data_IF_660347810247
#
_entry.id   IF_660347810247
#
_cell.length_a   1.000
_cell.length_b   1.000
_cell.length_c   1.000
_cell.angle_alpha   90.00
_cell.angle_beta   90.00
_cell.angle_gamma   90.00
#
_symmetry.space_group_name_H-M   'P 1'
#
loop_
_entity.id
_entity.type
_entity.pdbx_description
1 polymer ?
#
# COMPACT_ATOMS: atom_id res chain seq x y z
N UNK A 1 -1.13 4.25 -74.13
CA UNK A 1 -1.18 3.20 -72.91
C UNK A 1 -0.21 2.98 -71.84
N UNK A 2 0.75 2.90 -72.53
CA UNK A 2 2.02 3.04 -71.31
C UNK A 2 1.90 3.99 -70.14
N UNK A 3 1.22 5.51 -70.11
CA UNK A 3 0.76 6.43 -69.37
C UNK A 3 -0.20 5.85 -68.44
N UNK A 4 -1.16 5.76 -68.70
CA UNK A 4 -2.03 4.73 -67.83
C UNK A 4 -1.33 4.18 -66.77
N UNK A 5 -0.51 3.17 -67.67
CA UNK A 5 -0.09 1.80 -66.50
C UNK A 5 0.35 2.38 -65.60
N UNK A 6 1.43 3.61 -65.91
CA UNK A 6 2.62 4.06 -64.93
C UNK A 6 1.90 4.88 -63.83
N UNK A 7 0.48 5.08 -64.25
CA UNK A 7 -0.53 6.01 -63.30
C UNK A 7 -0.41 4.86 -62.08
N UNK A 8 -1.51 3.71 -62.64
CA UNK A 8 -2.18 2.93 -62.06
C UNK A 8 -0.94 2.40 -61.10
N UNK A 9 0.15 2.17 -61.53
CA UNK A 9 1.33 1.67 -60.52
C UNK A 9 1.65 2.48 -59.57
N UNK A 10 1.55 3.81 -60.07
CA UNK A 10 1.80 4.75 -58.26
C UNK A 10 0.47 4.89 -57.70
N UNK A 11 -0.55 4.61 -58.03
CA UNK A 11 -1.46 4.74 -57.03
C UNK A 11 -1.27 3.65 -56.34
N UNK A 12 -0.57 2.12 -56.82
CA UNK A 12 -1.65 1.59 -55.84
C UNK A 12 -0.20 1.24 -55.31
N UNK A 13 1.24 1.63 -55.31
CA UNK A 13 2.65 2.18 -54.56
C UNK A 13 1.89 3.22 -53.02
N UNK A 14 1.35 4.02 -53.27
CA UNK A 14 0.53 4.85 -52.20
C UNK A 14 -0.25 4.58 -51.52
N UNK A 15 -0.77 3.59 -52.23
CA UNK A 15 -2.14 2.71 -51.62
C UNK A 15 -1.15 1.53 -50.04
N UNK A 16 -0.75 1.35 -50.71
CA UNK A 16 0.11 0.01 -50.40
C UNK A 16 0.85 0.66 -48.98
N UNK A 17 1.82 1.93 -49.46
CA UNK A 17 2.76 2.46 -48.18
C UNK A 17 1.37 3.41 -47.68
N UNK A 18 0.46 3.87 -47.17
CA UNK A 18 -0.57 4.19 -46.52
C UNK A 18 -1.39 3.19 -46.01
N UNK A 19 -1.43 1.99 -46.36
CA UNK A 19 -1.76 0.78 -45.78
C UNK A 19 -0.72 0.57 -44.64
N UNK A 20 0.26 0.50 -44.45
CA UNK A 20 1.35 -0.01 -44.04
C UNK A 20 1.90 0.76 -42.63
N UNK A 21 1.37 2.32 -43.44
CA UNK A 21 1.54 3.49 -41.86
C UNK A 21 0.06 3.25 -41.14
N UNK A 22 -0.91 3.42 -41.87
CA UNK A 22 -2.09 3.13 -41.17
C UNK A 22 -1.67 1.77 -39.80
N UNK A 23 -1.59 0.72 -40.11
CA UNK A 23 -1.33 -0.35 -39.43
C UNK A 23 0.48 -0.31 -38.32
N UNK A 24 0.92 0.50 -39.09
CA UNK A 24 2.09 1.05 -38.05
C UNK A 24 1.33 1.98 -36.53
N UNK A 25 0.68 3.07 -37.38
CA UNK A 25 0.13 3.98 -36.51
C UNK A 25 -0.98 3.45 -35.52
N UNK A 26 -2.14 1.77 -35.98
CA UNK A 26 -2.58 1.28 -34.94
C UNK A 26 -1.62 0.26 -33.70
N UNK A 27 -0.59 0.42 -34.53
CA UNK A 27 -0.11 -0.79 -33.29
C UNK A 27 1.12 0.26 -32.40
N UNK A 28 1.38 1.85 -32.35
CA UNK A 28 1.95 2.17 -32.07
C UNK A 28 1.19 3.08 -30.67
N UNK A 29 -0.45 3.30 -31.47
CA UNK A 29 -1.38 3.64 -30.50
C UNK A 29 -1.86 2.40 -29.22
N UNK A 30 -2.24 1.27 -30.04
CA UNK A 30 -1.90 0.03 -28.94
C UNK A 30 -1.06 -0.17 -27.79
N UNK A 31 -0.01 -0.10 -28.21
CA UNK A 31 1.20 -0.01 -27.36
C UNK A 31 1.19 1.15 -26.28
N UNK A 32 1.02 2.14 -26.99
CA UNK A 32 0.56 3.62 -25.77
C UNK A 32 -0.38 3.20 -24.82
N UNK A 33 -1.33 2.39 -25.74
CA UNK A 33 -2.42 2.30 -24.40
C UNK A 33 -2.35 1.07 -23.61
N UNK A 34 -1.43 0.28 -24.05
CA UNK A 34 -0.77 -0.97 -22.96
C UNK A 34 -0.24 -0.21 -22.02
N UNK A 35 0.84 0.73 -22.38
CA UNK A 35 1.62 1.82 -21.26
C UNK A 35 1.26 2.31 -20.48
N UNK A 36 -0.43 2.84 -20.84
CA UNK A 36 -1.19 3.89 -19.76
C UNK A 36 -1.96 2.63 -18.66
N UNK A 37 -2.30 1.35 -19.57
CA UNK A 37 -2.77 0.41 -18.23
C UNK A 37 -1.70 -0.02 -17.11
N UNK A 38 -0.84 -0.38 -18.12
CA UNK A 38 0.10 -0.88 -16.83
C UNK A 38 0.43 0.78 -15.54
N UNK A 39 0.55 1.73 -16.51
CA UNK A 39 0.68 2.93 -15.46
C UNK A 39 -0.59 3.14 -14.22
N UNK A 40 -1.63 3.11 -14.43
CA UNK A 40 -2.49 3.27 -13.65
C UNK A 40 -2.65 1.93 -12.42
N UNK A 41 -2.36 0.78 -13.38
CA UNK A 41 -2.08 -0.20 -11.83
C UNK A 41 -0.74 -0.50 -11.56
N UNK A 42 0.57 0.31 -12.07
CA UNK A 42 0.99 0.51 -10.78
C UNK A 42 1.00 1.83 -10.05
N UNK A 43 0.11 3.09 -10.17
CA UNK A 43 0.10 3.91 -9.33
C UNK A 43 -0.67 3.19 -8.66
N UNK A 44 -2.18 2.79 -8.53
CA UNK A 44 -3.04 1.29 -7.47
C UNK A 44 -2.45 1.38 -7.17
N UNK A 45 -1.54 0.27 -7.42
CA UNK A 45 -0.42 -0.47 -6.34
C UNK A 45 0.36 0.91 -5.40
N UNK A 46 1.03 1.52 -5.74
CA UNK A 46 1.56 2.45 -5.25
C UNK A 46 0.86 3.11 -3.77
N UNK A 47 -0.69 3.40 -4.09
CA UNK A 47 -1.08 3.95 -3.62
C UNK A 47 -1.66 2.62 -2.33
N UNK A 48 -1.73 2.11 -2.76
CA UNK A 48 -2.26 0.69 -1.35
C UNK A 48 -0.80 0.77 -0.65
N UNK A 49 0.04 0.57 -1.65
CA UNK A 49 1.77 0.39 -0.55
C UNK A 49 2.09 1.36 0.43
N UNK A 50 1.69 2.71 0.14
CA UNK A 50 1.46 4.65 0.98
C UNK A 50 0.83 4.48 1.90
N UNK A 51 -0.58 3.25 2.06
CA UNK A 51 -1.95 3.08 2.22
C UNK A 51 -0.84 2.29 3.80
N UNK A 52 -0.24 1.23 3.76
CA UNK A 52 -0.23 -0.09 4.40
C UNK A 52 0.70 0.77 4.95
N UNK A 53 2.19 1.90 4.70
CA UNK A 53 3.33 1.35 5.09
C UNK A 53 3.09 2.55 6.87
N UNK A 54 1.91 3.87 6.14
CA UNK A 54 1.52 4.40 7.09
C UNK A 54 0.66 3.54 8.24
N UNK A 55 -0.14 2.52 8.11
CA UNK A 55 -0.78 1.66 9.17
C UNK A 55 0.66 0.81 9.70
N UNK A 56 1.33 0.65 9.42
CA UNK A 56 2.30 -0.46 9.78
C UNK A 56 3.78 0.73 11.17
N UNK A 57 3.64 1.87 10.10
CA UNK A 57 4.20 3.16 11.06
C UNK A 57 3.08 3.25 12.91
N UNK A 58 1.97 3.31 12.02
CA UNK A 58 1.12 3.32 13.27
C UNK A 58 1.17 1.97 14.21
N UNK A 59 1.52 0.94 14.01
CA UNK A 59 1.55 -0.33 14.77
C UNK A 59 2.81 -0.07 15.36
N UNK A 60 3.85 0.16 14.42
CA UNK A 60 5.43 0.19 15.47
C UNK A 60 5.22 1.22 16.48
N UNK A 61 4.11 2.54 16.13
CA UNK A 61 4.31 3.66 17.53
C UNK A 61 3.22 2.95 18.18
N UNK A 62 2.42 2.22 18.37
CA UNK A 62 1.53 1.34 19.06
C UNK A 62 2.19 0.21 20.14
N UNK A 63 3.14 -0.52 19.32
CA UNK A 63 4.17 -1.10 20.15
C UNK A 63 5.23 0.29 21.10
N UNK A 64 6.00 1.32 20.49
CA UNK A 64 6.92 1.76 20.99
C UNK A 64 6.14 2.70 22.28
N UNK A 65 5.02 2.96 22.08
CA UNK A 65 4.24 3.73 23.63
C UNK A 65 3.81 2.43 24.45
N UNK A 66 3.96 0.84 24.37
CA UNK A 66 3.35 0.53 25.47
C UNK A 66 4.99 0.19 25.33
N UNK A 67 6.03 -0.18 25.26
CA UNK A 67 7.13 -0.86 25.55
C UNK A 67 7.75 0.66 27.04
N UNK A 68 7.50 2.29 26.19
CA UNK A 68 7.01 3.08 27.33
C UNK A 68 6.51 2.92 28.38
N UNK A 69 4.99 2.84 28.33
CA UNK A 69 4.32 2.51 29.55
C UNK A 69 4.88 1.06 30.37
N UNK A 70 5.49 0.09 29.74
CA UNK A 70 6.40 -1.12 30.52
C UNK A 70 7.12 -0.59 31.17
N UNK A 71 8.18 0.29 30.38
CA UNK A 71 9.21 0.63 31.65
C UNK A 71 8.85 2.06 32.29
N UNK A 72 7.95 2.37 32.54
CA UNK A 72 7.10 3.67 33.61
C UNK A 72 6.70 2.28 34.47
N UNK A 73 6.57 1.53 34.05
CA UNK A 73 5.76 0.71 35.00
C UNK A 73 6.38 -0.46 36.16
N UNK A 74 7.72 -0.36 35.32
CA UNK A 74 8.80 -1.14 36.07
C UNK A 74 9.18 -0.82 37.53
N UNK A 75 9.34 -1.29 38.60
CA UNK A 75 9.59 -1.01 40.14
C UNK A 75 10.36 -1.45 40.57
N UNK A 76 11.17 -1.39 42.13
CA UNK A 76 12.27 -1.78 42.09
C UNK A 76 11.61 -3.91 42.50
N UNK A 77 10.06 -4.27 42.86
CA UNK A 77 10.02 -5.66 42.70
C UNK A 77 9.23 -6.12 41.58
N UNK A 78 9.75 -5.62 40.45
CA UNK A 78 8.94 -5.89 38.78
C UNK A 78 7.97 -5.09 38.64
N UNK A 79 6.88 -5.76 37.64
CA UNK A 79 5.95 -4.79 37.01
C UNK A 79 4.46 -4.77 38.00
N UNK A 80 4.62 -3.23 38.08
CA UNK A 80 3.55 -2.62 39.01
C UNK A 80 1.91 -2.71 37.62
N UNK A 81 1.63 -3.93 37.83
CA UNK A 81 0.06 -4.40 36.71
C UNK A 81 -0.75 -3.33 36.63
N UNK A 82 -1.33 -2.88 38.04
CA UNK A 82 -2.16 -1.88 37.94
C UNK A 82 -1.69 -0.65 37.09
N UNK A 83 -0.66 -0.34 37.51
CA UNK A 83 0.12 1.23 36.95
C UNK A 83 0.37 0.61 35.17
N UNK A 84 0.52 -0.36 35.02
CA UNK A 84 0.61 -0.92 33.72
C UNK A 84 -0.76 -0.40 32.77
N UNK A 85 -1.85 -1.56 33.34
CA UNK A 85 -3.35 -1.40 32.66
C UNK A 85 -3.74 -0.07 32.42
N UNK A 86 -3.70 0.78 33.77
CA UNK A 86 -4.38 2.14 33.82
C UNK A 86 -4.00 3.17 32.79
N UNK A 87 -2.07 2.72 32.53
CA UNK A 87 -1.26 3.80 31.51
C UNK A 87 -1.88 2.91 30.03
N UNK A 88 -2.20 1.59 29.68
CA UNK A 88 -2.79 1.14 28.38
C UNK A 88 -4.31 1.86 28.29
N UNK A 89 -4.81 1.61 29.11
CA UNK A 89 -6.54 1.94 29.19
C UNK A 89 -6.15 3.81 28.96
N UNK A 90 -5.45 4.36 29.47
CA UNK A 90 -5.15 5.81 28.76
C UNK A 90 -5.09 5.72 27.78
N UNK A 91 -3.75 5.21 27.07
CA UNK A 91 -3.57 5.39 25.71
C UNK A 91 -4.68 4.60 24.73
N UNK A 92 -5.20 3.79 24.70
CA UNK A 92 -6.54 3.45 24.33
C UNK A 92 -7.38 4.22 24.07
N UNK A 93 -8.05 5.46 24.90
CA UNK A 93 -8.83 6.15 25.14
C UNK A 93 -8.32 7.60 24.05
N UNK A 94 -7.07 7.65 24.59
CA UNK A 94 -6.43 9.01 23.29
C UNK A 94 -5.98 8.72 22.20
N UNK A 95 -6.73 7.61 21.79
CA UNK A 95 -6.50 7.05 20.40
C UNK A 95 -7.39 7.25 19.79
N UNK A 96 -7.46 7.40 17.99
CA UNK A 96 -8.81 7.97 18.00
C UNK A 96 -9.57 6.53 17.23
N UNK A 97 -10.78 6.94 16.95
CA UNK A 97 -11.37 5.44 16.54
C UNK A 97 -11.26 5.36 15.00
N UNK A 98 -10.98 6.21 14.22
CA UNK A 98 -11.06 6.19 13.09
C UNK A 98 -9.51 7.21 12.67
N UNK A 99 -9.41 6.66 10.76
CA UNK A 99 -8.19 7.49 10.39
C UNK A 99 -6.93 6.03 11.15
N UNK A 100 -5.82 6.83 10.48
CA UNK A 100 -4.69 5.66 10.52
C UNK A 100 -4.50 4.97 12.07
N UNK A 101 -4.48 6.13 12.83
CA UNK A 101 -4.30 5.81 14.40
C UNK A 101 -4.99 4.86 14.65
N UNK A 102 -6.61 4.25 14.42
CA UNK A 102 -7.54 3.22 14.45
C UNK A 102 -6.81 1.84 14.83
N UNK A 103 -5.69 1.59 14.11
CA UNK A 103 -4.65 0.38 14.04
C UNK A 103 -4.10 0.27 15.14
N UNK A 104 -3.61 1.42 15.99
CA UNK A 104 -3.08 0.94 17.21
C UNK A 104 -4.10 0.94 18.61
N UNK A 105 -5.48 0.49 18.11
CA UNK A 105 -6.18 -0.38 19.22
C UNK A 105 -6.28 -1.82 19.44
N UNK A 106 -5.79 -2.72 18.41
CA UNK A 106 -6.20 -3.66 18.47
C UNK A 106 -4.39 -4.05 19.37
N UNK A 107 -2.93 -3.53 18.48
CA UNK A 107 -2.11 -3.59 18.90
C UNK A 107 -1.86 -3.28 20.68
N UNK A 108 -2.45 -2.32 20.76
CA UNK A 108 -2.11 -1.91 22.19
C UNK A 108 -3.17 -3.01 23.16
N UNK A 109 -4.01 -3.58 22.46
CA UNK A 109 -4.71 -4.51 23.59
C UNK A 109 -4.01 -6.05 23.30
N UNK A 110 -3.20 -6.30 21.97
CA UNK A 110 -2.43 -7.27 21.98
C UNK A 110 -1.19 -7.06 22.73
N UNK A 111 -0.44 -6.20 23.21
CA UNK A 111 0.95 -6.06 23.22
C UNK A 111 0.65 -6.24 24.70
N UNK A 112 -0.65 -5.45 25.31
CA UNK A 112 -0.92 -5.39 26.70
C UNK A 112 -1.16 -6.99 27.32
N UNK A 113 -2.08 -7.52 26.50
CA UNK A 113 -1.85 -9.20 27.24
C UNK A 113 -0.58 -10.37 26.98
N UNK A 114 0.57 -10.04 26.17
CA UNK A 114 1.61 -10.57 26.21
C UNK A 114 2.28 -10.20 27.69
N UNK A 115 2.14 -8.64 27.48
CA UNK A 115 3.05 -8.27 28.64
C UNK A 115 2.31 -8.42 30.21
N UNK A 116 1.27 -8.86 30.23
CA UNK A 116 -0.24 -9.16 31.75
C UNK A 116 0.34 -10.68 31.47
N UNK A 117 1.11 -11.46 30.91
CA UNK A 117 0.90 -13.36 30.97
C UNK A 117 -0.33 -13.58 30.59
N UNK A 118 -1.42 -13.12 30.00
CA UNK A 118 -2.49 -13.44 29.67
C UNK A 118 -2.56 -13.76 27.95
N UNK A 119 -1.79 -14.22 27.13
CA UNK A 119 -1.46 -14.37 25.53
C UNK A 119 -1.80 -16.21 25.30
N UNK A 120 -2.85 -16.05 25.15
CA UNK A 120 -3.32 -17.95 24.99
C UNK A 120 -2.47 -18.55 24.27
N UNK A 121 -2.15 -17.87 23.29
CA UNK A 121 -0.87 -18.63 22.73
C UNK A 121 0.82 -18.46 22.87
N UNK A 122 0.82 -18.23 24.34
CA UNK A 122 2.50 -18.04 24.83
C UNK A 122 2.34 -19.09 25.85
N UNK A 123 1.65 -20.11 25.84
CA UNK A 123 1.99 -21.20 26.49
C UNK A 123 2.52 -22.27 25.24
N UNK A 124 3.19 -22.44 25.29
CA UNK A 124 4.56 -23.06 24.81
C UNK A 124 5.59 -23.56 25.13
#
# INVERSE_FOLDING_TARGET
MRDASAQELMILSALQECRIQLETARRDEASRAAVRLELDAALRREEALKTEIVHERERTEAVRVVLLALTASIGRFGLRRKLFTARIARLGRETPDSGPQSVRHPVLLAEARRVLGQDPTAAG
#
